data_IF_629478372005
#
_entry.id   IF_629478372005
#
_cell.length_a   1.000
_cell.length_b   1.000
_cell.length_c   1.000
_cell.angle_alpha   90.00
_cell.angle_beta   90.00
_cell.angle_gamma   90.00
#
_symmetry.space_group_name_H-M   'P 1'
#
loop_
_entity.id
_entity.type
_entity.pdbx_description
1 polymer ?
#
# COMPACT_ATOMS: atom_id res chain seq x y z
N UNK A 1 -46.68 -35.74 -25.98
CA UNK A 1 -46.96 -34.27 -26.33
C UNK A 1 -45.86 -33.27 -25.76
N UNK A 2 -45.33 -32.77 -26.68
CA UNK A 2 -44.83 -30.88 -26.74
C UNK A 2 -44.61 -31.23 -25.13
N UNK A 3 -43.21 -30.61 -24.57
CA UNK A 3 -43.35 -29.25 -24.87
C UNK A 3 -42.06 -28.96 -23.72
N UNK A 4 -40.91 -28.12 -23.08
CA UNK A 4 -40.71 -26.57 -24.35
C UNK A 4 -38.84 -26.01 -23.98
N UNK A 5 -38.23 -25.44 -25.03
CA UNK A 5 -37.04 -24.80 -25.01
C UNK A 5 -36.99 -24.16 -23.98
N UNK A 6 -35.96 -24.10 -22.85
CA UNK A 6 -35.75 -23.53 -22.02
C UNK A 6 -34.23 -23.41 -21.92
N UNK A 7 -33.34 -24.35 -22.11
CA UNK A 7 -32.29 -24.83 -21.49
C UNK A 7 -30.59 -23.82 -22.29
N UNK A 8 -31.14 -22.97 -23.42
CA UNK A 8 -29.71 -22.21 -24.01
C UNK A 8 -29.85 -20.57 -23.20
N UNK A 9 -31.05 -20.15 -22.58
CA UNK A 9 -30.38 -18.74 -22.19
C UNK A 9 -29.73 -18.78 -20.32
N UNK A 10 -29.99 -19.67 -19.65
CA UNK A 10 -29.13 -19.68 -18.24
C UNK A 10 -28.18 -19.64 -18.91
N UNK A 11 -27.08 -20.32 -19.40
CA UNK A 11 -25.55 -20.81 -19.44
C UNK A 11 -25.04 -19.37 -20.08
N UNK A 12 -25.92 -18.11 -20.61
CA UNK A 12 -25.09 -17.52 -21.20
C UNK A 12 -24.82 -16.02 -20.32
N UNK A 13 -25.64 -16.36 -19.14
CA UNK A 13 -26.02 -15.31 -18.11
C UNK A 13 -25.38 -15.51 -17.41
N UNK A 14 -24.48 -16.90 -17.08
CA UNK A 14 -23.29 -17.63 -16.39
C UNK A 14 -22.18 -17.21 -16.93
N UNK A 15 -22.01 -17.18 -17.81
CA UNK A 15 -20.60 -16.82 -18.77
C UNK A 15 -20.03 -15.67 -18.25
N UNK A 16 -21.28 -14.46 -18.76
CA UNK A 16 -21.08 -13.09 -18.70
C UNK A 16 -20.85 -12.84 -17.36
N UNK A 17 -21.42 -13.32 -16.06
CA UNK A 17 -20.87 -13.50 -14.63
C UNK A 17 -19.63 -13.92 -14.59
N UNK A 18 -18.74 -14.48 -14.70
CA UNK A 18 -17.84 -15.01 -14.80
C UNK A 18 -16.64 -14.25 -15.49
N UNK A 19 -17.00 -13.78 -16.44
CA UNK A 19 -15.81 -12.66 -16.90
C UNK A 19 -15.63 -11.74 -15.93
N UNK A 20 -16.72 -10.88 -15.40
CA UNK A 20 -16.21 -9.47 -14.72
C UNK A 20 -15.71 -10.17 -13.06
N UNK A 21 -15.99 -11.23 -12.86
CA UNK A 21 -15.07 -12.07 -11.40
C UNK A 21 -13.57 -11.73 -11.87
N UNK A 22 -13.51 -12.03 -13.42
CA UNK A 22 -12.25 -12.68 -13.29
C UNK A 22 -10.95 -11.41 -13.80
N UNK A 23 -11.98 -10.40 -14.10
CA UNK A 23 -11.31 -9.14 -14.28
C UNK A 23 -10.97 -8.09 -13.32
N UNK A 24 -10.98 -8.51 -12.36
CA UNK A 24 -10.91 -7.98 -10.75
C UNK A 24 -9.99 -8.43 -10.44
N UNK A 25 -8.82 -7.88 -10.00
CA UNK A 25 -8.09 -8.50 -8.78
C UNK A 25 -6.83 -9.14 -9.68
N UNK A 26 -6.17 -9.59 -10.66
CA UNK A 26 -4.71 -9.77 -10.95
C UNK A 26 -3.92 -9.19 -9.87
N UNK A 27 -3.83 -10.05 -9.07
CA UNK A 27 -2.79 -9.42 -7.39
C UNK A 27 -1.30 -8.66 -8.26
N UNK A 28 -0.80 -7.85 -7.95
CA UNK A 28 -0.36 -6.86 -8.75
C UNK A 28 0.97 -7.28 -7.79
N UNK A 29 1.79 -8.69 -8.54
CA UNK A 29 2.55 -8.94 -7.61
C UNK A 29 4.00 -8.22 -7.47
N UNK A 30 3.70 -6.87 -5.99
CA UNK A 30 4.88 -6.49 -5.72
C UNK A 30 6.22 -7.29 -5.45
N UNK A 31 7.44 -6.81 -6.35
CA UNK A 31 8.44 -7.22 -5.95
C UNK A 31 9.07 -7.96 -4.36
N UNK A 32 9.32 -8.92 -3.82
CA UNK A 32 9.59 -8.88 -2.43
C UNK A 32 10.13 -7.62 -1.79
N UNK A 33 10.49 -7.78 -0.76
CA UNK A 33 11.27 -6.42 0.01
C UNK A 33 13.14 -7.21 -0.22
N UNK A 34 13.38 -6.43 -0.25
CA UNK A 34 15.22 -6.59 0.05
C UNK A 34 15.20 -6.10 1.23
N UNK A 35 16.58 -6.69 1.96
CA UNK A 35 16.90 -6.20 3.72
C UNK A 35 17.02 -4.98 3.82
N UNK A 36 17.50 -3.96 2.91
CA UNK A 36 17.37 -2.64 2.61
C UNK A 36 15.91 -2.26 3.08
N UNK A 37 15.39 -2.35 2.03
CA UNK A 37 13.78 -1.71 1.76
C UNK A 37 13.16 -2.46 3.45
N UNK A 38 13.53 -3.64 4.09
CA UNK A 38 13.26 -3.97 5.14
C UNK A 38 13.60 -3.08 6.44
N UNK A 39 14.78 -2.91 6.46
CA UNK A 39 15.64 -1.86 7.22
C UNK A 39 15.04 -0.44 6.98
N UNK A 40 14.78 0.00 6.14
CA UNK A 40 13.93 1.36 5.78
C UNK A 40 12.37 1.39 6.34
N UNK A 41 11.91 -0.03 6.69
CA UNK A 41 10.65 0.07 7.16
C UNK A 41 10.72 0.22 8.73
N UNK A 42 11.88 -0.39 9.13
CA UNK A 42 12.26 -0.76 10.84
C UNK A 42 12.20 0.59 11.28
N UNK A 43 13.16 1.36 10.75
CA UNK A 43 13.70 2.39 10.60
C UNK A 43 12.61 3.57 10.75
N UNK A 44 11.44 3.25 9.82
CA UNK A 44 10.47 4.71 9.53
C UNK A 44 9.56 3.92 10.89
N UNK A 45 9.12 3.21 11.11
CA UNK A 45 8.25 2.75 12.06
C UNK A 45 8.64 3.84 13.20
N UNK A 46 10.32 3.48 13.89
CA UNK A 46 10.66 4.04 15.35
C UNK A 46 10.56 5.53 14.99
N UNK A 47 11.15 5.56 13.70
CA UNK A 47 11.23 7.38 13.68
C UNK A 47 10.10 7.88 12.97
N UNK A 48 8.78 7.64 12.83
CA UNK A 48 7.33 8.04 13.28
C UNK A 48 6.77 7.98 14.75
N UNK A 49 7.33 6.87 15.21
CA UNK A 49 6.75 7.18 16.67
C UNK A 49 7.62 7.99 17.56
N UNK A 50 8.66 8.25 17.16
CA UNK A 50 9.53 9.71 17.72
C UNK A 50 9.21 11.02 17.43
N UNK A 51 8.79 10.96 16.17
CA UNK A 51 8.51 12.41 15.73
C UNK A 51 7.13 12.55 16.45
N UNK A 52 6.07 11.78 16.34
CA UNK A 52 4.75 11.51 16.68
C UNK A 52 4.79 11.94 18.41
N UNK A 53 5.66 11.61 19.54
CA UNK A 53 5.49 11.90 20.69
C UNK A 53 6.52 12.98 21.07
N UNK A 54 7.43 13.59 20.22
CA UNK A 54 8.13 14.86 20.57
C UNK A 54 7.10 16.20 20.28
N UNK A 55 6.52 15.63 19.13
CA UNK A 55 5.65 17.27 18.25
C UNK A 55 3.72 16.79 18.00
N UNK A 56 3.86 16.75 19.42
CA UNK A 56 2.36 16.55 19.85
C UNK A 56 0.82 17.33 19.30
N UNK A 57 1.55 18.45 18.50
CA UNK A 57 0.78 19.70 18.04
C UNK A 57 0.86 19.54 16.49
N UNK A 58 1.52 18.43 15.59
CA UNK A 58 1.27 18.13 14.29
C UNK A 58 -0.58 17.16 14.04
N UNK A 59 -1.01 16.79 14.86
CA UNK A 59 -2.24 16.32 14.64
C UNK A 59 -2.66 15.63 13.32
N UNK A 60 -0.93 14.17 13.38
CA UNK A 60 -1.31 13.59 11.85
C UNK A 60 -1.10 14.33 10.59
N UNK A 61 -0.97 15.52 10.71
CA UNK A 61 -0.19 16.30 9.70
C UNK A 61 1.27 16.01 9.22
N UNK A 62 1.67 14.88 8.67
CA UNK A 62 2.98 14.48 8.35
C UNK A 62 4.10 15.57 7.63
N UNK A 63 3.55 16.80 7.16
CA UNK A 63 4.02 17.64 6.65
C UNK A 63 4.24 18.61 7.46
N UNK A 64 3.80 18.98 8.76
CA UNK A 64 3.61 19.94 9.56
C UNK A 64 5.41 20.21 9.87
N UNK A 65 5.90 21.09 9.85
CA UNK A 65 7.61 21.18 9.41
C UNK A 65 8.11 20.39 10.61
N UNK A 66 8.02 20.61 11.89
CA UNK A 66 8.65 19.98 13.35
C UNK A 66 8.81 19.09 12.89
N UNK A 67 7.35 18.14 12.95
CA UNK A 67 7.76 16.49 12.62
C UNK A 67 7.98 16.31 11.78
N UNK A 68 8.16 16.58 10.21
CA UNK A 68 9.03 16.21 9.44
C UNK A 68 10.41 16.30 9.27
N UNK A 69 10.87 17.76 9.53
CA UNK A 69 12.34 17.96 10.24
C UNK A 69 12.60 16.79 11.24
N UNK A 70 12.03 16.76 11.91
CA UNK A 70 12.19 15.30 12.80
C UNK A 70 12.39 14.16 12.06
N UNK A 71 11.58 13.35 11.61
CA UNK A 71 11.50 12.54 10.62
C UNK A 71 12.41 12.40 9.75
N UNK A 72 12.75 13.37 9.23
CA UNK A 72 13.82 13.38 7.94
C UNK A 72 15.48 13.19 8.52
N UNK A 73 15.56 13.86 9.81
CA UNK A 73 16.53 13.50 10.51
C UNK A 73 17.24 12.55 10.80
N UNK A 74 15.80 11.52 11.54
CA UNK A 74 16.11 10.37 12.48
C UNK A 74 16.10 9.04 11.07
N UNK A 75 15.83 9.45 9.90
CA UNK A 75 15.64 8.90 9.12
C UNK A 75 16.83 8.72 7.98
N UNK A 76 17.78 9.82 8.25
CA UNK A 76 19.05 10.07 7.39
C UNK A 76 19.75 9.39 8.62
N UNK A 77 19.48 9.29 9.83
CA UNK A 77 20.71 8.94 10.72
C UNK A 77 20.79 6.78 10.93
N UNK A 78 19.80 6.33 10.61
CA UNK A 78 19.77 4.85 9.66
C UNK A 78 20.47 4.90 8.14
N UNK A 79 21.21 6.10 8.03
CA UNK A 79 21.94 5.90 6.50
C UNK A 79 20.63 5.90 5.48
N UNK A 80 19.58 5.89 5.82
CA UNK A 80 18.34 6.05 4.74
C UNK A 80 18.50 7.02 3.91
N UNK A 81 18.83 7.26 2.46
CA UNK A 81 18.81 8.44 1.58
C UNK A 81 17.43 8.72 1.28
N UNK A 82 17.49 9.72 0.80
CA UNK A 82 16.20 10.41 0.03
C UNK A 82 15.38 9.64 -1.36
N UNK A 83 16.77 9.02 -1.73
CA UNK A 83 15.68 8.30 -2.93
C UNK A 83 14.92 6.61 -2.50
N UNK A 84 15.28 6.24 -1.17
CA UNK A 84 15.54 5.04 -0.46
C UNK A 84 13.46 5.30 -0.26
N UNK A 85 13.72 6.74 0.71
CA UNK A 85 12.58 7.36 0.82
C UNK A 85 11.57 7.19 0.20
N UNK A 86 11.72 7.90 -0.55
CA UNK A 86 10.70 7.95 -2.18
C UNK A 86 10.44 6.13 -2.76
N UNK A 87 11.28 5.57 -2.83
CA UNK A 87 11.14 4.31 -3.08
C UNK A 87 10.27 3.82 -2.71
N UNK A 88 9.70 3.74 -1.81
CA UNK A 88 9.30 3.09 -0.24
C UNK A 88 7.62 3.91 -0.37
N UNK A 89 7.79 4.80 -0.56
CA UNK A 89 6.70 6.05 -0.46
C UNK A 89 6.33 6.13 1.61
N UNK A 90 7.42 6.27 2.18
CA UNK A 90 7.59 6.83 2.89
C UNK A 90 7.56 8.44 3.26
N UNK A 91 6.40 8.71 4.77
CA UNK A 91 6.42 10.16 4.68
C UNK A 91 7.88 11.19 4.29
#
# INVERSE_FOLDING_TARGET
>A
MQKDSFAGSGLLALCLMAGFLACGCAPRERPPLTFDDQQALAANQQCRAEATQMNNEWRGDTSYFPWRAYYDMCMRRFEISDAEMRKLRLP
#
